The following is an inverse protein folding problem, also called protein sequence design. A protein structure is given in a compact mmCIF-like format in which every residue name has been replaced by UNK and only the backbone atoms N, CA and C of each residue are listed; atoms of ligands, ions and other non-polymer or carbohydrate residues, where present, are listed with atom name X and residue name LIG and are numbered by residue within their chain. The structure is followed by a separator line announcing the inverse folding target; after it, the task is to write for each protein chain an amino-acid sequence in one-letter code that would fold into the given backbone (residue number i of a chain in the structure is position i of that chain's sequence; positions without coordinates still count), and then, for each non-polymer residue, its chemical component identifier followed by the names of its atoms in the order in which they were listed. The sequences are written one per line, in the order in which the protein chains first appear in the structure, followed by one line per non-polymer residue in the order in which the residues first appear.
data_IF_288366962981
#
_entry.id   IF_288366962981
#
_cell.length_a   1.000
_cell.length_b   1.000
_cell.length_c   1.000
_cell.angle_alpha   90.00
_cell.angle_beta   90.00
_cell.angle_gamma   90.00
#
_symmetry.space_group_name_H-M   'P 1'
#
loop_
_entity.id
_entity.type
_entity.pdbx_description
1 polymer ?
#
# COMPACT_ATOMS: atom_id res chain seq x y z
N UNK A 1 -27.85 40.68 44.17
CA UNK A 1 -28.71 39.52 43.25
C UNK A 1 -27.95 39.46 41.86
N UNK A 2 -27.03 38.21 42.07
CA UNK A 2 -25.83 38.48 41.05
C UNK A 2 -26.23 37.28 39.95
N UNK A 3 -26.23 37.63 38.86
CA UNK A 3 -26.60 36.29 37.99
C UNK A 3 -25.69 35.58 37.64
N UNK A 4 -25.21 34.52 37.83
CA UNK A 4 -23.65 33.78 37.44
C UNK A 4 -24.62 32.68 36.00
N UNK A 5 -24.26 33.43 35.03
CA UNK A 5 -24.52 32.55 33.71
C UNK A 5 -23.45 31.26 33.04
N UNK A 6 -23.95 30.36 33.32
CA UNK A 6 -22.91 29.25 32.95
C UNK A 6 -23.24 28.82 31.83
N UNK A 7 -22.02 29.36 30.74
CA UNK A 7 -21.89 28.91 29.78
C UNK A 7 -21.12 26.97 29.42
N UNK A 8 -22.05 26.84 29.37
CA UNK A 8 -21.52 24.85 28.77
C UNK A 8 -21.01 25.13 27.75
N UNK A 9 -19.46 24.84 27.90
CA UNK A 9 -18.90 24.46 26.80
C UNK A 9 -18.69 22.89 26.52
N UNK A 10 -19.51 22.27 26.05
CA UNK A 10 -19.31 20.89 25.28
C UNK A 10 -17.99 20.55 25.11
N UNK A 11 -17.35 19.37 25.09
CA UNK A 11 -16.28 18.61 24.32
C UNK A 11 -16.87 18.13 23.06
N UNK A 12 -15.94 19.74 22.57
CA UNK A 12 -15.75 19.06 20.52
C UNK A 12 -14.41 18.17 20.64
N UNK A 13 -15.57 16.98 19.86
CA UNK A 13 -14.97 15.49 19.59
C UNK A 13 -14.36 16.04 18.48
N UNK A 14 -12.72 16.84 18.69
CA UNK A 14 -11.56 16.60 17.88
C UNK A 14 -11.58 14.74 17.40
N UNK A 15 -12.49 14.65 15.94
CA UNK A 15 -12.13 13.48 15.25
C UNK A 15 -10.43 13.53 14.72
N UNK A 16 -9.76 12.48 15.44
CA UNK A 16 -8.21 12.09 14.85
C UNK A 16 -8.28 11.79 13.97
N UNK A 17 -8.34 12.97 12.81
CA UNK A 17 -7.64 11.94 11.23
C UNK A 17 -6.60 11.38 11.47
N UNK A 18 -7.08 9.73 11.18
CA UNK A 18 -5.87 8.54 11.34
C UNK A 18 -4.97 9.28 10.17
N UNK A 19 -4.15 9.79 10.32
CA UNK A 19 -2.60 10.26 9.68
C UNK A 19 -1.76 8.97 9.72
N UNK A 20 -1.29 8.77 8.42
CA UNK A 20 -0.95 7.82 7.68
C UNK A 20 0.32 7.81 8.28
N UNK A 21 0.91 6.41 9.03
CA UNK A 21 2.09 6.23 9.49
C UNK A 21 2.54 5.08 8.53
N UNK A 22 4.24 5.30 8.55
CA UNK A 22 4.89 4.39 8.08
C UNK A 22 6.33 4.36 8.39
N UNK A 23 6.54 3.31 9.06
CA UNK A 23 7.79 2.84 9.84
C UNK A 23 8.74 1.57 9.64
N UNK A 24 10.27 1.24 9.72
CA UNK A 24 10.78 0.13 9.77
C UNK A 24 11.27 0.24 11.07
N UNK A 25 11.46 -0.71 11.50
CA UNK A 25 12.45 -1.17 12.72
C UNK A 25 13.19 -2.52 12.62
N UNK A 26 14.15 -2.45 12.76
CA UNK A 26 15.17 -4.18 13.28
C UNK A 26 14.31 -4.68 14.24
N UNK A 27 14.04 -6.27 14.40
CA UNK A 27 13.99 -7.14 15.39
C UNK A 27 14.85 -7.71 16.11
N UNK A 28 15.08 -7.81 16.76
CA UNK A 28 16.93 -8.50 17.47
C UNK A 28 16.29 -9.58 18.26
N UNK A 29 14.82 -10.11 18.16
CA UNK A 29 14.60 -11.39 18.55
C UNK A 29 14.48 -12.12 17.07
N UNK A 30 14.20 -11.95 16.28
CA UNK A 30 14.16 -12.19 14.76
C UNK A 30 15.94 -12.20 14.23
N UNK A 31 16.72 -11.96 14.84
CA UNK A 31 18.42 -11.58 14.05
C UNK A 31 18.16 -10.47 13.23
N UNK A 32 18.06 -9.68 14.00
CA UNK A 32 17.33 -8.17 13.25
C UNK A 32 16.59 -7.91 12.01
N UNK A 33 16.03 -8.91 11.89
CA UNK A 33 15.29 -8.93 10.09
C UNK A 33 14.19 -7.50 10.80
N UNK A 34 14.23 -7.12 9.80
CA UNK A 34 13.02 -5.71 9.32
C UNK A 34 11.59 -6.06 9.64
N UNK A 35 11.07 -5.15 10.36
CA UNK A 35 9.72 -5.11 11.23
C UNK A 35 9.64 -3.82 10.18
N UNK A 36 8.44 -3.99 8.93
CA UNK A 36 7.59 -3.02 8.72
C UNK A 36 6.46 -2.54 9.45
N UNK A 37 5.95 -1.23 9.07
CA UNK A 37 4.54 -0.85 10.08
C UNK A 37 3.90 0.12 8.89
N UNK A 38 2.60 -0.28 8.63
CA UNK A 38 1.99 0.13 7.68
C UNK A 38 0.73 0.62 8.34
N UNK A 39 -0.02 2.07 8.31
CA UNK A 39 -1.37 2.22 9.02
C UNK A 39 -1.90 3.80 8.48
N UNK A 40 -2.97 3.44 7.93
CA UNK A 40 -3.66 4.43 7.92
C UNK A 40 -3.42 5.11 6.35
N UNK A 41 -2.56 4.20 5.48
CA UNK A 41 -2.34 4.49 4.30
C UNK A 41 -3.47 4.73 3.45
N UNK A 42 -4.09 3.41 3.22
CA UNK A 42 -5.41 2.99 2.65
C UNK A 42 -6.78 3.65 3.34
N UNK A 43 -6.45 4.44 3.74
CA UNK A 43 -7.61 5.23 5.38
C UNK A 43 -8.77 6.39 3.72
N UNK A 44 -8.15 6.53 3.16
CA UNK A 44 -8.93 7.58 1.50
C UNK A 44 -9.94 7.02 1.65
N UNK A 45 -11.24 7.05 1.57
CA UNK A 45 -12.05 6.74 0.88
C UNK A 45 -12.83 6.85 -0.77
N UNK A 46 -11.84 7.69 -1.06
CA UNK A 46 -11.71 7.64 -2.13
C UNK A 46 -10.90 6.35 -3.04
N UNK A 47 -10.01 5.98 -2.09
CA UNK A 47 -9.65 4.82 -2.63
C UNK A 47 -10.11 3.53 -2.61
N UNK A 48 -11.44 2.60 -1.65
CA UNK A 48 -12.09 2.14 -1.69
C UNK A 48 -12.60 2.05 -2.85
N UNK A 49 -13.69 3.64 -3.27
CA UNK A 49 -14.12 3.86 -4.24
C UNK A 49 -13.68 3.78 -5.91
N UNK A 50 -12.58 3.71 -5.96
CA UNK A 50 -11.68 3.56 -7.17
C UNK A 50 -11.67 2.06 -7.14
N UNK A 51 -11.58 1.08 -6.11
CA UNK A 51 -10.94 -0.16 -6.21
C UNK A 51 -12.81 -1.09 -6.43
N UNK A 52 -13.67 -0.21 -5.80
CA UNK A 52 -14.76 -0.90 -5.73
C UNK A 52 -15.22 -0.52 -7.82
N UNK A 53 -14.69 0.35 -7.69
CA UNK A 53 -14.96 0.88 -10.08
C UNK A 53 -13.76 -0.30 -11.06
N UNK A 54 -13.62 -1.10 -9.96
CA UNK A 54 -12.88 -1.71 -10.62
C UNK A 54 -11.30 -1.83 -11.21
N UNK A 55 -10.91 -0.76 -10.43
CA UNK A 55 -9.71 0.31 -10.39
C UNK A 55 -8.74 -1.04 -10.13
N UNK A 56 -7.34 -1.44 -10.00
CA UNK A 56 -6.78 -2.08 -9.09
C UNK A 56 -5.93 -1.14 -7.99
N UNK A 57 -5.93 -1.20 -6.86
CA UNK A 57 -5.04 -0.81 -6.09
C UNK A 57 -3.32 -1.55 -5.76
N UNK A 58 -2.11 -0.88 -5.98
CA UNK A 58 -0.71 -1.67 -6.01
C UNK A 58 -0.10 -1.27 -5.09
N UNK A 59 0.38 -1.60 -3.69
CA UNK A 59 1.05 -1.02 -2.93
C UNK A 59 2.29 -1.90 -3.15
N UNK A 60 3.48 -1.37 -3.45
CA UNK A 60 5.04 -1.69 -3.75
C UNK A 60 5.96 -0.96 -2.41
N UNK A 61 6.30 -1.65 -1.60
CA UNK A 61 7.37 -1.77 -0.35
C UNK A 61 8.78 -1.92 -0.96
N UNK A 62 9.51 -1.51 -0.84
CA UNK A 62 11.12 -2.04 -0.84
C UNK A 62 11.66 -1.19 0.47
N UNK A 63 12.38 -2.52 1.33
CA UNK A 63 13.23 -2.40 2.11
C UNK A 63 15.20 -2.76 2.06
N UNK A 64 15.75 -1.76 2.62
CA UNK A 64 17.48 -2.02 1.76
C UNK A 64 18.28 -2.14 3.87
N UNK A 65 18.71 -3.02 3.36
CA UNK A 65 19.70 -2.97 4.86
C UNK A 65 21.06 -2.33 4.15
N UNK A 66 21.44 -1.42 4.67
CA UNK A 66 22.62 -1.13 5.21
C UNK A 66 23.59 -0.89 6.07
N UNK A 67 24.48 -0.85 6.05
CA UNK A 67 25.93 -0.86 6.72
C UNK A 67 26.37 0.23 6.59
N UNK A 68 26.75 0.85 7.82
CA UNK A 68 28.09 1.98 8.27
C UNK A 68 29.41 1.59 7.65
N UNK A 69 29.76 2.76 7.12
CA UNK A 69 31.03 2.86 6.44
C UNK A 69 31.36 4.47 6.15
N UNK A 70 32.64 4.28 5.64
CA UNK A 70 32.90 5.88 5.28
C UNK A 70 32.52 6.46 3.95
N UNK A 71 31.58 5.58 3.64
CA UNK A 71 30.33 5.71 2.68
C UNK A 71 29.43 3.86 2.60
N UNK A 72 28.36 4.70 3.19
CA UNK A 72 26.90 3.54 3.33
C UNK A 72 27.05 2.46 2.36
N UNK A 73 27.19 1.27 3.07
CA UNK A 73 26.58 0.05 1.97
C UNK A 73 25.77 -0.71 1.70
N UNK A 74 24.93 -0.65 0.98
CA UNK A 74 23.95 -1.22 0.58
C UNK A 74 24.47 -2.42 0.87
N UNK A 75 23.66 -3.66 1.52
CA UNK A 75 23.85 -5.17 1.90
C UNK A 75 23.06 -6.44 1.76
N UNK A 76 22.01 -5.66 1.35
CA UNK A 76 20.60 -6.28 0.77
C UNK A 76 19.31 -5.47 0.54
N UNK A 77 18.41 -6.13 -0.19
CA UNK A 77 17.51 -5.87 -0.24
C UNK A 77 16.57 -6.62 -0.66
N UNK A 78 15.35 -6.10 -0.40
CA UNK A 78 13.62 -6.84 -0.74
C UNK A 78 12.70 -5.92 -0.66
N UNK A 79 11.59 -6.88 -1.86
CA UNK A 79 10.76 -6.01 -2.36
C UNK A 79 9.34 -6.66 -2.34
N UNK A 80 8.21 -6.15 -1.76
CA UNK A 80 7.03 -6.70 -1.52
C UNK A 80 6.08 -6.08 -2.32
N UNK A 81 4.92 -6.68 -3.63
CA UNK A 81 4.12 -5.91 -3.74
C UNK A 81 2.13 -6.60 -3.30
N UNK A 82 1.37 -6.21 -2.87
CA UNK A 82 0.51 -5.93 -2.78
C UNK A 82 -0.77 -5.63 -3.77
N UNK A 83 -1.38 -6.57 -4.58
CA UNK A 83 -2.77 -5.46 -5.31
C UNK A 83 -4.01 -6.03 -4.85
N UNK A 84 -4.70 -5.43 -4.35
CA UNK A 84 -6.11 -4.62 -4.24
C UNK A 84 -7.00 -4.99 -5.13
N UNK A 85 -7.92 -5.52 -5.45
CA UNK A 85 -8.97 -5.86 -6.52
C UNK A 85 -10.33 -6.02 -5.70
N UNK A 86 -11.36 -5.84 -6.05
CA UNK A 86 -12.82 -5.82 -6.01
C UNK A 86 -13.55 -7.16 -7.20
N UNK A 87 -13.80 -8.05 -6.52
CA UNK A 87 -14.49 -8.86 -7.71
C UNK A 87 -15.96 -8.53 -7.58
N UNK A 88 -16.80 -7.99 -8.36
CA UNK A 88 -18.22 -8.32 -8.29
C UNK A 88 -19.01 -8.84 -8.49
N UNK A 89 -18.64 -10.17 -9.30
CA UNK A 89 -19.62 -11.31 -9.01
C UNK A 89 -19.94 -11.23 -7.75
N UNK A 90 -18.65 -12.18 -7.05
CA UNK A 90 -18.51 -12.51 -5.77
C UNK A 90 -18.58 -11.38 -4.71
N UNK A 91 -19.04 -10.33 -5.07
CA UNK A 91 -19.04 -8.94 -3.79
C UNK A 91 -17.75 -8.65 -3.19
N UNK A 92 -16.86 -9.59 -3.56
CA UNK A 92 -15.38 -9.53 -2.37
C UNK A 92 -14.24 -9.01 -2.63
N UNK A 93 -13.34 -8.62 -1.93
CA UNK A 93 -11.96 -8.03 -2.17
C UNK A 93 -11.04 -8.79 -1.67
N UNK A 94 -9.98 -8.67 -3.39
CA UNK A 94 -8.97 -9.75 -3.42
C UNK A 94 -7.47 -8.80 -3.44
N UNK A 95 -6.76 -9.55 -1.70
CA UNK A 95 -5.56 -8.98 -1.67
C UNK A 95 -4.66 -10.49 -2.23
N UNK A 96 -3.65 -9.96 -3.11
CA UNK A 96 -2.68 -10.34 -3.52
C UNK A 96 -1.28 -9.87 -3.23
N UNK A 97 -0.61 -10.69 -2.27
CA UNK A 97 0.63 -10.38 -2.28
C UNK A 97 1.54 -10.71 -3.28
N UNK A 98 2.59 -10.69 -3.73
CA UNK A 98 3.74 -10.85 -4.58
C UNK A 98 5.16 -11.00 -3.43
N UNK A 99 5.22 -11.92 -2.56
CA UNK A 99 6.48 -12.50 -2.24
C UNK A 99 6.48 -13.76 -2.81
N UNK A 100 7.92 -14.21 -2.32
CA UNK A 100 8.43 -15.44 -2.64
C UNK A 100 7.42 -16.65 -3.13
N UNK A 101 6.04 -16.81 -2.54
CA UNK A 101 4.55 -17.40 -2.59
C UNK A 101 3.87 -16.27 -2.99
N UNK A 102 3.27 -16.36 -4.39
CA UNK A 102 2.13 -15.58 -4.70
C UNK A 102 0.60 -16.38 -4.12
N UNK A 103 0.24 -15.24 -2.79
CA UNK A 103 -0.59 -15.82 -2.04
C UNK A 103 -2.39 -15.20 -2.63
N UNK A 104 -3.22 -15.16 -2.72
CA UNK A 104 -4.46 -14.52 -3.43
C UNK A 104 -5.61 -14.79 -1.91
N UNK A 105 -5.82 -14.11 -1.04
CA UNK A 105 -6.66 -14.29 -0.15
C UNK A 105 -8.65 -13.00 -0.70
N UNK A 106 -9.20 -13.71 -0.25
CA UNK A 106 -10.14 -12.59 0.07
C UNK A 106 -11.04 -12.27 0.84
N UNK A 107 -11.59 -11.28 0.99
CA UNK A 107 -12.05 -10.61 2.30
C UNK A 107 -13.62 -10.21 1.65
N UNK A 108 -14.65 -10.16 2.96
CA UNK A 108 -15.82 -9.66 2.80
C UNK A 108 -16.08 -7.81 2.64
N UNK A 109 -15.07 -7.57 3.03
CA UNK A 109 -15.33 -5.86 3.39
C UNK A 109 -14.00 -5.30 3.29
N UNK A 110 -13.91 -3.83 2.74
CA UNK A 110 -12.75 -3.10 2.08
C UNK A 110 -12.15 -2.71 3.58
N UNK A 111 -12.35 -2.87 4.64
CA UNK A 111 -11.72 -2.90 5.76
C UNK A 111 -11.11 -3.70 6.60
N UNK A 112 -11.50 -4.85 5.84
CA UNK A 112 -11.19 -6.39 6.21
C UNK A 112 -9.74 -6.58 5.51
N UNK A 113 -9.58 -5.89 4.10
CA UNK A 113 -8.81 -5.95 3.29
C UNK A 113 -7.86 -5.02 3.04
N UNK A 114 -7.86 -4.21 3.69
CA UNK A 114 -7.20 -2.72 4.38
C UNK A 114 -6.26 -2.82 5.35
N UNK A 115 -6.82 -4.24 6.54
CA UNK A 115 -6.28 -4.81 7.77
C UNK A 115 -5.07 -5.62 7.03
N UNK A 116 -5.60 -6.41 6.28
CA UNK A 116 -4.63 -7.41 5.50
C UNK A 116 -3.62 -6.83 5.25
N UNK A 117 -3.74 -5.86 4.60
CA UNK A 117 -2.19 -4.91 4.07
C UNK A 117 -1.69 -4.21 4.80
N UNK A 118 -2.20 -3.60 5.38
CA UNK A 118 -2.08 -2.61 6.52
C UNK A 118 -1.59 -3.54 7.75
N UNK A 119 -0.31 -2.67 8.69
CA UNK A 119 -0.25 -3.52 9.69
C UNK A 119 1.28 -3.84 9.65
N UNK A 120 1.51 -5.06 10.74
CA UNK A 120 3.15 -5.21 10.88
C UNK A 120 3.54 -6.71 9.82
N UNK A 121 4.52 -6.33 9.02
CA UNK A 121 5.40 -6.76 7.79
C UNK A 121 6.53 -7.32 8.44
N UNK A 122 7.18 -8.74 8.64
CA UNK A 122 8.36 -9.01 8.68
C UNK A 122 9.10 -9.45 7.17
N UNK A 123 10.31 -8.64 7.09
CA UNK A 123 10.90 -8.90 5.98
C UNK A 123 11.97 -10.12 6.47
N UNK A 124 12.57 -10.63 5.59
CA UNK A 124 13.86 -11.67 5.46
C UNK A 124 15.10 -11.42 5.61
N UNK A 125 15.50 -9.91 5.15
CA UNK A 125 16.68 -9.37 4.67
C UNK A 125 17.64 -9.29 6.29
N UNK A 126 18.57 -9.65 6.86
CA UNK A 126 19.25 -9.56 7.63
C UNK A 126 20.72 -8.95 7.75
N UNK A 127 21.11 -8.66 8.42
CA UNK A 127 22.69 -8.67 9.00
C UNK A 127 23.12 -10.09 8.86
N UNK A 128 24.65 -10.08 7.92
CA UNK A 128 25.55 -11.58 7.60
C UNK A 128 27.22 -11.38 8.26
N UNK A 129 27.09 -10.03 8.81
CA UNK A 129 28.36 -9.76 9.39
C UNK A 129 28.57 -9.08 10.17
N UNK A 130 29.63 -8.59 11.37
CA UNK A 130 29.69 -7.85 12.44
C UNK A 130 29.75 -6.33 11.63
N UNK A 131 28.96 -5.34 12.64
CA UNK A 131 28.75 -4.02 12.10
C UNK A 131 27.60 -3.41 12.45
N UNK A 132 27.74 -1.79 11.86
CA UNK A 132 26.14 -0.85 12.82
C UNK A 132 25.93 -1.13 11.00
N UNK A 133 24.02 -1.13 11.39
CA UNK A 133 23.25 -0.66 10.38
C UNK A 133 22.37 -0.41 10.78
N UNK A 134 21.55 0.37 9.50
CA UNK A 134 20.48 0.73 9.69
C UNK A 134 18.97 0.61 8.20
N UNK A 135 17.87 0.03 8.68
CA UNK A 135 17.12 -0.01 7.62
C UNK A 135 16.47 1.33 6.91
N UNK A 136 16.48 1.19 5.52
CA UNK A 136 15.49 2.28 5.06
C UNK A 136 14.36 1.38 4.05
N UNK A 137 13.36 2.26 4.17
CA UNK A 137 11.79 1.73 3.87
C UNK A 137 11.30 2.42 2.49
N UNK A 138 10.96 2.06 1.83
CA UNK A 138 9.96 3.04 0.18
C UNK A 138 8.46 2.46 0.32
N UNK A 139 7.69 2.76 0.71
CA UNK A 139 6.35 2.51 0.45
C UNK A 139 5.82 3.51 -0.73
N UNK A 140 5.20 2.67 -1.93
CA UNK A 140 4.62 3.27 -3.05
C UNK A 140 3.10 3.24 -3.04
N UNK A 141 2.41 3.91 -3.04
CA UNK A 141 0.56 3.40 -3.64
C UNK A 141 0.73 4.09 -4.98
N UNK A 142 0.44 3.28 -5.64
CA UNK A 142 -0.34 3.41 -7.17
C UNK A 142 -1.67 2.97 -7.44
N UNK A 143 -2.44 3.98 -7.77
CA UNK A 143 -3.40 3.45 -8.13
C UNK A 143 -4.07 2.44 -9.56
N UNK A 144 -3.03 3.00 -10.28
CA UNK A 144 -2.76 2.70 -11.64
C UNK A 144 -1.15 2.92 -12.10
N UNK A 145 -0.55 1.85 -12.53
CA UNK A 145 0.93 1.89 -13.38
C UNK A 145 0.88 2.55 -14.93
N UNK A 146 2.04 3.19 -15.46
CA UNK A 146 2.18 3.44 -16.59
C UNK A 146 1.58 2.75 -17.69
N UNK A 147 1.85 1.41 -17.49
CA UNK A 147 1.69 0.20 -18.38
C UNK A 147 0.10 -0.19 -17.95
N UNK A 148 -0.67 0.06 -16.96
CA UNK A 148 -1.93 -0.54 -16.89
C UNK A 148 -2.75 0.63 -17.83
N UNK A 149 -1.80 1.78 -17.74
CA UNK A 149 -2.68 3.35 -19.18
C UNK A 149 -2.14 2.85 -20.08
N UNK A 150 -1.44 2.91 -20.89
CA UNK A 150 -1.06 2.09 -22.02
C UNK A 150 -2.10 1.07 -22.00
N UNK A 151 -1.94 -0.57 -21.44
CA UNK A 151 -3.52 -0.90 -21.89
C UNK A 151 -4.54 -1.14 -22.02
N UNK A 152 -4.91 0.00 -20.94
CA UNK A 152 -6.21 0.90 -21.36
C UNK A 152 -6.06 1.96 -22.44
N UNK A 153 -5.03 2.23 -22.39
CA UNK A 153 -5.21 3.35 -23.91
C UNK A 153 -5.32 2.84 -25.09
N UNK A 154 -4.94 1.07 -25.30
CA UNK A 154 -4.92 0.51 -26.60
C UNK A 154 -5.98 -0.25 -26.43
N UNK A 155 -6.95 -0.25 -25.20
CA UNK A 155 -8.33 -1.26 -25.38
C UNK A 155 -9.05 -0.34 -25.71
N UNK A 156 -9.03 1.29 -25.33
CA UNK A 156 -10.17 1.91 -25.89
C UNK A 156 -9.45 2.79 -26.87
N UNK A 157 -8.49 2.46 -27.97
CA UNK A 157 -8.72 2.40 -29.39
C UNK A 157 -9.55 1.17 -30.29
N UNK A 158 -9.49 0.32 -29.39
CA UNK A 158 -10.12 -1.51 -30.16
C UNK A 158 -8.79 -1.74 -30.28
N UNK A 159 -7.70 -1.61 -30.26
CA UNK A 159 -6.41 -1.98 -30.15
C UNK A 159 -6.33 -3.58 -29.88
N UNK A 160 -6.43 -3.92 -28.72
CA UNK A 160 -7.19 -5.30 -28.37
C UNK A 160 -8.58 -5.72 -28.77
N UNK A 161 -8.77 -6.72 -29.11
CA UNK A 161 -9.62 -7.56 -29.51
C UNK A 161 -9.91 -8.41 -28.55
N UNK A 162 -11.04 -8.59 -27.22
CA UNK A 162 -11.18 -9.51 -26.40
C UNK A 162 -11.17 -10.68 -26.93
N UNK A 163 -10.81 -11.68 -26.79
CA UNK A 163 -10.80 -13.31 -27.35
C UNK A 163 -11.42 -13.95 -26.85
N UNK A 164 -12.79 -13.49 -26.64
CA UNK A 164 -14.24 -14.24 -26.62
C UNK A 164 -15.15 -13.72 -27.55
N UNK A 165 -15.26 -14.89 -28.60
CA UNK A 165 -16.67 -14.59 -29.67
C UNK A 165 -17.66 -14.79 -28.79
N UNK A 166 -18.34 -13.73 -28.39
CA UNK A 166 -19.55 -13.54 -28.03
C UNK A 166 -20.76 -12.80 -28.38
N UNK A 167 -21.00 -12.49 -29.19
CA UNK A 167 -21.84 -11.14 -29.73
C UNK A 167 -22.68 -10.52 -28.69
N UNK A 168 -22.49 -8.77 -28.37
CA UNK A 168 -23.69 -8.22 -28.35
C UNK A 168 -22.64 -6.50 -27.87
N UNK A 169 -22.89 -6.09 -29.08
CA UNK A 169 -22.20 -4.78 -28.31
C UNK A 169 -23.30 -4.17 -28.45
N UNK A 170 -23.34 -3.52 -26.69
CA UNK A 170 -23.46 -2.29 -26.21
C UNK A 170 -22.86 -1.04 -26.35
N UNK A 171 -23.63 -0.22 -27.20
CA UNK A 171 -22.89 0.87 -27.66
C UNK A 171 -23.35 1.80 -26.60
N UNK A 172 -22.57 2.78 -26.10
CA UNK A 172 -22.89 4.41 -25.50
C UNK A 172 -22.60 4.18 -24.51
N UNK A 173 -22.84 3.31 -22.98
CA UNK A 173 -23.41 3.53 -21.60
C UNK A 173 -21.54 3.54 -20.82
N UNK A 174 -21.12 2.73 -21.20
CA UNK A 174 -19.99 2.63 -20.69
C UNK A 174 -18.50 3.61 -20.96
N UNK A 175 -18.61 4.56 -22.18
CA UNK A 175 -17.58 5.27 -22.41
C UNK A 175 -17.86 6.44 -21.33
N UNK A 176 -18.77 7.40 -20.68
CA UNK A 176 -19.26 8.66 -19.67
C UNK A 176 -18.60 7.57 -18.46
N UNK A 177 -19.05 6.65 -17.66
CA UNK A 177 -18.81 6.21 -16.32
C UNK A 177 -17.09 6.40 -16.49
N UNK A 178 -16.64 5.60 -17.24
CA UNK A 178 -15.29 5.49 -17.47
C UNK A 178 -14.25 6.69 -17.50
N UNK A 179 -15.01 7.54 -18.43
CA UNK A 179 -14.19 9.12 -18.03
C UNK A 179 -13.87 9.69 -17.06
N UNK A 180 -15.53 9.89 -16.67
CA UNK A 180 -15.76 10.34 -15.17
C UNK A 180 -14.43 9.51 -13.85
N UNK A 181 -14.32 8.50 -13.88
CA UNK A 181 -13.67 7.59 -13.01
C UNK A 181 -12.47 8.00 -13.49
N UNK A 182 -11.69 8.12 -14.71
CA UNK A 182 -10.33 8.53 -15.52
C UNK A 182 -10.38 10.01 -14.61
N UNK A 183 -11.11 10.40 -14.83
CA UNK A 183 -10.42 12.05 -14.00
C UNK A 183 -10.43 12.16 -12.81
N UNK A 184 -11.14 11.61 -12.15
CA UNK A 184 -11.10 11.18 -10.39
C UNK A 184 -9.85 10.20 -10.21
N UNK A 185 -9.37 9.64 -10.74
CA UNK A 185 -8.48 8.52 -10.45
C UNK A 185 -7.21 9.20 -10.65
N UNK A 186 -6.79 10.11 -11.97
CA UNK A 186 -5.64 10.63 -12.14
C UNK A 186 -5.71 12.00 -11.56
N UNK A 187 -6.58 12.61 -10.72
CA UNK A 187 -6.41 13.17 -9.68
C UNK A 187 -5.96 12.67 -8.03
N UNK A 188 -5.69 11.21 -7.98
CA UNK A 188 -5.45 10.64 -6.86
C UNK A 188 -3.54 10.72 -7.14
N UNK A 189 -2.95 11.14 -6.15
CA UNK A 189 -1.08 11.47 -5.92
C UNK A 189 -0.84 9.67 -5.88
N UNK A 190 -0.06 9.92 -6.67
CA UNK A 190 0.86 8.36 -6.30
C UNK A 190 1.42 8.99 -4.85
N UNK A 191 1.57 8.40 -4.27
CA UNK A 191 1.90 8.57 -2.31
C UNK A 191 3.02 7.80 -2.74
N UNK A 192 4.40 8.46 -2.02
CA UNK A 192 5.41 7.61 -1.60
C UNK A 192 5.34 8.45 0.37
N UNK A 193 5.72 7.34 0.69
CA UNK A 193 6.46 6.89 1.92
C UNK A 193 7.45 6.66 1.88
N UNK A 194 8.59 7.19 3.20
CA UNK A 194 9.78 6.73 3.50
C UNK A 194 9.86 6.42 4.82
N UNK A 195 11.07 5.45 4.68
CA UNK A 195 11.11 5.14 6.70
C UNK A 195 12.88 4.98 6.65
N UNK A 196 13.11 5.31 7.93
CA UNK A 196 14.62 5.16 8.20
C UNK A 196 14.81 4.25 9.87
N UNK A 197 14.91 3.74 10.10
CA UNK A 197 15.69 2.71 11.37
C UNK A 197 16.44 3.69 11.70
N UNK A 198 16.21 3.75 13.38
CA UNK A 198 17.38 3.79 14.05
C UNK A 198 18.63 3.15 13.64
N UNK A 199 19.98 2.98 13.81
CA UNK A 199 21.01 2.24 14.01
C UNK A 199 21.13 1.53 14.80
N UNK A 200 21.54 0.23 14.40
CA UNK A 200 21.79 -0.99 15.32
C UNK A 200 23.29 -1.59 15.39
N UNK A 201 23.90 -2.25 16.49
CA UNK A 201 25.10 -3.09 15.94
C UNK A 201 24.61 -4.74 15.83
N UNK A 202 24.79 -4.94 15.06
CA UNK A 202 25.20 -6.85 14.77
C UNK A 202 26.31 -7.21 15.07
N UNK A 203 26.83 -7.93 15.77
CA UNK A 203 26.98 -9.26 16.49
C UNK A 203 27.01 -10.45 16.41
N UNK A 204 27.50 -11.48 15.22
CA UNK A 204 27.33 -12.65 15.39
C UNK A 204 28.11 -13.54 16.20
N UNK A 205 27.08 -14.08 16.89
CA UNK A 205 27.25 -15.41 17.69
C UNK A 205 28.33 -16.41 17.37
N UNK A 206 29.71 -16.49 17.75
CA UNK A 206 30.26 -17.28 17.22
C UNK A 206 29.86 -18.46 18.58
N UNK A 207 29.49 -19.71 18.02
CA UNK A 207 29.25 -20.78 18.85
C UNK A 207 30.76 -21.32 18.86
#
# INVERSE_FOLDING_TARGET
MALVLFIGGGPALLGTALQAAFSVAPEPASGYAPVLRIEGVLADPALEEAVRSGLPLRLKSRIELWRDGFFDHLEASEATTWVLLYDPLEGRFLVRSQSSAAEVRDYPTFDAARAAVEGAHRGSIRPTRNGRYYYMAVLELETLSLSDLEELERWLKGELQPAVSGERSVPGAVGSGVKRLFIRVLGLPARRYEARSEWFEFRRVTE
#
